data_IF_381432268420
#
_entry.id   IF_381432268420
#
_cell.length_a   1.000
_cell.length_b   1.000
_cell.length_c   1.000
_cell.angle_alpha   90.00
_cell.angle_beta   90.00
_cell.angle_gamma   90.00
#
_symmetry.space_group_name_H-M   'P 1'
#
loop_
_entity.id
_entity.type
_entity.pdbx_description
1 polymer ?
#
# COMPACT_ATOMS: atom_id res chain seq x y z
N UNK A 1 -12.01 14.93 24.49
CA UNK A 1 -10.15 15.17 24.24
C UNK A 1 -10.29 16.32 23.23
N UNK A 2 -9.60 17.13 22.36
CA UNK A 2 -9.95 17.56 20.88
C UNK A 2 -8.83 16.83 20.23
N UNK A 3 -9.34 16.37 18.85
CA UNK A 3 -8.54 15.35 17.94
C UNK A 3 -7.18 15.92 17.56
N UNK A 4 -5.82 15.20 17.65
CA UNK A 4 -4.97 15.96 17.20
C UNK A 4 -4.73 15.86 16.32
N UNK A 5 -3.72 16.85 15.09
CA UNK A 5 -3.57 17.34 14.12
C UNK A 5 -3.66 16.08 13.07
N UNK A 6 -2.26 14.95 13.33
CA UNK A 6 -2.91 13.82 12.50
C UNK A 6 -4.12 13.01 12.48
N UNK A 7 -4.62 12.76 13.74
CA UNK A 7 -5.71 12.22 13.75
C UNK A 7 -6.71 12.91 12.82
N UNK A 8 -6.80 14.01 12.66
CA UNK A 8 -7.75 14.41 11.72
C UNK A 8 -7.70 14.22 10.30
N UNK A 9 -6.77 14.32 10.18
CA UNK A 9 -5.75 13.85 8.55
C UNK A 9 -6.27 12.45 8.05
N UNK A 10 -5.84 11.85 9.44
CA UNK A 10 -6.56 10.56 9.21
C UNK A 10 -7.78 10.10 9.09
N UNK A 11 -8.41 10.81 9.62
CA UNK A 11 -10.41 10.23 9.76
C UNK A 11 -10.44 10.83 8.54
N UNK A 12 -10.01 12.15 7.76
CA UNK A 12 -10.37 12.84 6.33
C UNK A 12 -9.83 12.10 5.10
N UNK A 13 -8.63 11.82 5.24
CA UNK A 13 -8.16 10.93 4.09
C UNK A 13 -8.60 9.80 3.96
N UNK A 14 -8.90 8.96 5.85
CA UNK A 14 -9.62 7.59 5.50
C UNK A 14 -11.25 7.30 4.93
N UNK A 15 -11.64 8.56 5.23
CA UNK A 15 -12.82 8.67 4.92
C UNK A 15 -13.40 8.63 3.26
N UNK A 16 -12.54 9.46 3.00
CA UNK A 16 -12.72 9.47 1.65
C UNK A 16 -11.94 8.76 0.82
N UNK A 17 -11.36 7.59 1.22
CA UNK A 17 -11.05 6.44 0.62
C UNK A 17 -11.70 5.34 0.56
N UNK A 18 -12.59 5.12 1.77
CA UNK A 18 -13.74 4.27 1.98
C UNK A 18 -14.35 4.77 0.76
N UNK A 19 -15.02 6.11 1.23
CA UNK A 19 -16.03 6.35 -0.37
C UNK A 19 -15.67 6.10 -1.56
N UNK A 20 -14.29 6.70 -1.65
CA UNK A 20 -13.87 6.00 -3.03
C UNK A 20 -13.44 4.77 -3.01
N UNK A 21 -13.44 3.84 -2.87
CA UNK A 21 -13.04 2.36 -2.91
C UNK A 21 -14.24 1.41 -2.67
N UNK A 22 -15.62 1.75 -1.84
CA UNK A 22 -16.59 1.39 -2.24
C UNK A 22 -17.36 2.02 -3.62
N UNK A 23 -17.15 2.86 -3.76
CA UNK A 23 -18.06 3.74 -4.27
C UNK A 23 -17.66 2.37 -6.19
N UNK A 24 -16.04 2.28 -5.78
CA UNK A 24 -15.91 1.35 -7.19
C UNK A 24 -16.21 0.12 -7.03
N UNK A 25 -15.68 -0.31 -5.96
CA UNK A 25 -16.23 -1.91 -5.43
C UNK A 25 -17.91 -1.80 -6.26
N UNK A 26 -19.06 -1.07 -5.72
CA UNK A 26 -20.84 -1.26 -5.51
C UNK A 26 -20.54 -1.02 -7.92
N UNK A 27 -19.67 0.07 -8.39
CA UNK A 27 -19.62 0.02 -9.87
C UNK A 27 -19.63 -1.32 -10.02
N UNK A 28 -18.26 -1.82 -10.13
CA UNK A 28 -17.75 -3.22 -9.95
C UNK A 28 -19.16 -3.97 -10.24
N UNK A 29 -20.05 -4.17 -9.62
CA UNK A 29 -20.87 -5.30 -9.16
C UNK A 29 -22.15 -4.99 -10.21
N UNK A 30 -22.33 -3.45 -10.16
CA UNK A 30 -23.76 -3.06 -11.19
C UNK A 30 -23.56 -3.47 -12.75
N UNK A 31 -22.20 -3.33 -13.07
CA UNK A 31 -21.75 -2.86 -14.74
C UNK A 31 -21.23 -3.89 -15.06
N UNK A 32 -22.29 -4.85 -15.71
CA UNK A 32 -21.48 -6.64 -16.28
C UNK A 32 -20.72 -6.54 -17.46
N UNK A 33 -20.75 -5.53 -17.91
CA UNK A 33 -19.48 -5.59 -18.73
C UNK A 33 -18.26 -5.42 -18.36
N UNK A 34 -18.15 -4.53 -17.08
CA UNK A 34 -16.86 -4.59 -16.03
C UNK A 34 -16.35 -5.89 -16.08
N UNK A 35 -16.59 -6.81 -15.71
CA UNK A 35 -15.74 -7.79 -15.24
C UNK A 35 -14.62 -8.27 -16.36
N UNK A 36 -13.61 -7.62 -17.20
CA UNK A 36 -12.74 -8.42 -17.90
C UNK A 36 -11.71 -8.04 -17.24
N UNK A 37 -11.01 -9.13 -17.57
CA UNK A 37 -9.67 -9.54 -16.71
C UNK A 37 -9.27 -7.89 -16.12
N UNK A 38 -8.54 -6.82 -17.12
CA UNK A 38 -7.65 -5.53 -15.89
C UNK A 38 -8.97 -5.22 -15.04
N UNK A 39 -9.67 -5.02 -15.56
CA UNK A 39 -10.81 -4.66 -13.87
C UNK A 39 -11.19 -5.01 -13.23
N UNK A 40 -10.92 -6.57 -12.85
CA UNK A 40 -10.99 -7.38 -12.11
C UNK A 40 -9.56 -7.41 -10.73
N UNK A 41 -8.47 -7.58 -11.83
CA UNK A 41 -7.67 -6.80 -10.78
C UNK A 41 -7.43 -5.74 -10.55
N UNK A 42 -8.32 -4.29 -10.97
CA UNK A 42 -8.39 -3.30 -10.61
C UNK A 42 -9.41 -3.62 -8.81
N UNK A 43 -10.43 -4.08 -9.16
CA UNK A 43 -11.58 -4.98 -8.26
C UNK A 43 -10.84 -5.05 -7.21
N UNK A 44 -9.89 -5.89 -7.25
CA UNK A 44 -8.84 -6.91 -5.92
C UNK A 44 -7.99 -5.32 -5.22
N UNK A 45 -7.58 -5.00 -5.85
CA UNK A 45 -6.95 -3.84 -5.62
C UNK A 45 -8.13 -2.68 -4.73
N UNK A 46 -9.09 -2.16 -5.02
CA UNK A 46 -9.62 -1.65 -4.14
C UNK A 46 -10.38 -2.13 -2.94
N UNK A 47 -10.21 -3.23 -3.14
CA UNK A 47 -10.90 -3.96 -2.17
C UNK A 47 -10.29 -3.95 -1.25
N UNK A 48 -8.63 -4.06 -1.22
CA UNK A 48 -7.21 -4.29 -0.66
C UNK A 48 -7.48 -3.07 0.52
N UNK A 49 -7.97 -1.93 -0.81
CA UNK A 49 -7.38 -0.58 -0.03
C UNK A 49 -8.62 -0.41 0.48
N UNK A 50 -9.75 -0.85 0.21
CA UNK A 50 -10.76 -0.55 0.90
C UNK A 50 -10.25 -0.76 2.46
N UNK A 51 -10.37 -2.35 2.81
CA UNK A 51 -9.55 -2.75 3.98
C UNK A 51 -8.85 -2.32 4.29
N UNK A 52 -7.90 -1.81 3.61
CA UNK A 52 -5.94 -1.03 4.17
C UNK A 52 -7.26 1.03 5.00
N UNK A 53 -7.82 0.63 4.49
CA UNK A 53 -8.83 2.48 4.39
C UNK A 53 -9.58 1.99 6.00
N UNK A 54 -10.42 1.16 6.13
CA UNK A 54 -10.48 0.83 7.45
C UNK A 54 -9.88 0.56 8.67
N UNK A 55 -9.20 -0.07 8.25
CA UNK A 55 -7.73 -0.40 9.26
C UNK A 55 -6.96 0.75 9.61
N UNK A 56 -7.19 2.48 8.41
CA UNK A 56 -6.88 3.67 8.92
C UNK A 56 -7.18 4.21 9.95
N UNK A 57 -9.11 3.58 9.45
CA UNK A 57 -9.72 4.80 10.55
C UNK A 57 -9.73 3.75 11.84
N UNK A 58 -9.75 2.64 12.13
CA UNK A 58 -9.22 2.11 13.67
C UNK A 58 -8.37 3.03 14.69
N UNK A 59 -7.23 3.83 13.89
CA UNK A 59 -6.32 4.57 14.49
C UNK A 59 -7.12 5.84 15.45
N UNK A 60 -8.92 5.82 14.85
CA UNK A 60 -9.51 7.05 15.58
C UNK A 60 -10.36 6.46 16.95
N UNK A 61 -10.08 4.85 17.06
CA UNK A 61 -10.58 4.29 18.25
C UNK A 61 -9.98 4.72 19.97
N UNK A 62 -10.50 5.10 20.62
CA UNK A 62 -10.14 5.32 22.08
C UNK A 62 -8.64 4.64 22.36
N UNK A 63 -8.73 3.34 21.95
CA UNK A 63 -7.95 2.29 22.91
C UNK A 63 -6.27 1.91 21.92
N UNK A 64 -6.35 2.98 20.93
CA UNK A 64 -5.33 3.05 19.91
C UNK A 64 -5.10 4.40 19.87
N UNK A 65 -6.03 5.26 20.17
CA UNK A 65 -5.45 7.26 20.15
C UNK A 65 -5.01 7.06 21.21
N UNK A 66 -5.31 6.89 22.38
CA UNK A 66 -5.09 7.23 23.98
C UNK A 66 -4.77 5.90 24.45
N UNK A 67 -3.87 5.45 24.18
CA UNK A 67 -3.89 3.99 25.31
C UNK A 67 -3.20 4.13 26.86
N UNK A 68 -3.92 3.90 27.38
CA UNK A 68 -3.49 3.94 28.85
C UNK A 68 -1.67 3.70 29.10
N UNK A 69 -1.48 3.76 30.02
CA UNK A 69 0.00 4.17 30.38
C UNK A 69 0.56 2.79 30.63
N UNK A 70 -0.18 2.09 30.93
CA UNK A 70 -0.12 0.72 31.79
C UNK A 70 -0.85 -0.70 30.85
N UNK A 71 -2.14 -0.56 29.91
CA UNK A 71 -2.30 -1.42 29.74
C UNK A 71 -1.69 -2.10 28.61
N UNK A 72 -1.84 -3.37 28.44
CA UNK A 72 -1.24 -4.11 27.75
C UNK A 72 -1.72 -3.83 26.25
N UNK A 73 -0.77 -3.80 24.77
CA UNK A 73 -1.73 -3.66 23.81
C UNK A 73 -2.46 -4.45 23.69
N UNK A 74 -3.59 -3.65 23.03
CA UNK A 74 -5.08 -3.99 22.99
C UNK A 74 -5.13 -5.07 21.50
N UNK A 75 -5.86 -6.25 21.31
CA UNK A 75 -6.10 -6.90 20.02
C UNK A 75 -5.86 -6.30 18.54
N UNK A 76 -7.13 -5.04 18.85
CA UNK A 76 -7.07 -3.84 17.98
C UNK A 76 -6.12 -3.54 16.84
N UNK A 77 -4.82 -3.91 18.05
CA UNK A 77 -3.31 -2.24 17.67
C UNK A 77 -2.85 -3.47 16.88
N UNK A 78 -2.51 -4.85 17.28
CA UNK A 78 -2.34 -5.76 16.20
C UNK A 78 -3.31 -6.24 14.97
N UNK A 79 -4.31 -6.54 15.13
CA UNK A 79 -4.88 -6.54 14.13
C UNK A 79 -4.85 -5.03 12.68
N UNK A 80 -4.89 -3.98 13.64
CA UNK A 80 -4.29 -2.79 12.75
C UNK A 80 -3.10 -3.20 12.26
N UNK A 81 -2.30 -3.23 13.01
CA UNK A 81 -0.80 -3.22 12.66
C UNK A 81 -0.73 -4.15 11.25
N UNK A 82 -1.43 -5.27 11.40
CA UNK A 82 -0.97 -6.67 10.37
C UNK A 82 -1.87 -6.27 9.51
N UNK A 83 -3.17 -5.84 9.41
CA UNK A 83 -4.12 -5.11 8.38
C UNK A 83 -3.22 -4.10 7.51
N UNK A 84 -3.18 -3.62 7.91
CA UNK A 84 -1.90 -2.25 7.26
C UNK A 84 -0.63 -2.48 6.80
N UNK A 85 0.03 -3.64 7.53
CA UNK A 85 1.21 -4.18 6.57
C UNK A 85 0.87 -4.67 5.46
N UNK A 86 0.04 -6.00 5.85
CA UNK A 86 -0.72 -6.61 4.54
C UNK A 86 -0.98 -5.95 3.35
N UNK A 87 -2.33 -5.07 3.75
CA UNK A 87 -2.79 -4.12 2.79
C UNK A 87 -2.17 -3.10 2.24
N UNK A 88 -1.20 -2.53 2.32
CA UNK A 88 0.05 -1.64 1.96
C UNK A 88 0.61 -2.44 0.59
N UNK A 89 1.13 -3.33 1.31
CA UNK A 89 2.08 -4.51 0.63
C UNK A 89 1.60 -4.97 -0.78
N UNK A 90 -0.01 -5.17 -0.32
CA UNK A 90 -0.84 -6.12 -1.79
C UNK A 90 -1.08 -5.21 -2.31
N UNK A 91 -1.48 -3.84 -1.86
CA UNK A 91 -1.77 -2.63 -2.95
C UNK A 91 -0.81 -2.56 -3.68
N UNK A 92 0.69 -2.04 -3.56
CA UNK A 92 1.64 -1.67 -4.57
C UNK A 92 2.35 -3.21 -5.31
N UNK A 93 2.04 -4.40 -5.10
CA UNK A 93 1.75 -5.56 -5.73
C UNK A 93 1.05 -5.61 -6.60
N UNK A 94 -0.26 -5.91 -6.62
CA UNK A 94 -1.50 -5.03 -7.10
C UNK A 94 -1.40 -4.23 -8.65
N UNK A 95 -0.99 -2.99 -8.11
CA UNK A 95 -0.79 -1.93 -8.83
C UNK A 95 0.26 -2.06 -9.83
N UNK A 96 1.62 -3.46 -9.41
CA UNK A 96 2.79 -3.88 -10.15
C UNK A 96 1.82 -4.95 -11.20
N UNK A 97 1.45 -5.89 -10.98
CA UNK A 97 0.12 -6.64 -11.53
C UNK A 97 -0.34 -5.71 -12.85
N UNK A 98 -0.98 -4.44 -12.40
CA UNK A 98 -1.68 -4.22 -13.28
C UNK A 98 -0.79 -3.07 -14.27
N UNK A 99 -0.08 -2.95 -13.96
CA UNK A 99 0.92 -2.10 -14.99
C UNK A 99 1.57 -3.43 -16.13
N UNK A 100 1.95 -4.35 -14.97
CA UNK A 100 2.57 -5.76 -16.30
C UNK A 100 1.39 -6.09 -17.07
N UNK A 101 0.00 -6.03 -16.61
CA UNK A 101 -1.20 -6.54 -17.80
C UNK A 101 -1.60 -5.57 -18.84
N UNK A 102 -1.38 -4.50 -18.40
CA UNK A 102 -1.28 -3.21 -19.42
C UNK A 102 -0.29 -3.16 -20.30
N UNK A 103 1.05 -3.69 -20.14
CA UNK A 103 2.02 -3.88 -20.93
C UNK A 103 1.85 -5.08 -21.78
N UNK A 104 1.22 -6.59 -20.99
CA UNK A 104 0.66 -7.59 -21.88
C UNK A 104 -0.50 -7.19 -23.33
N UNK A 105 -1.17 -6.82 -22.64
CA UNK A 105 -2.27 -5.88 -23.81
C UNK A 105 -1.51 -5.40 -24.53
N UNK A 106 -1.44 -4.09 -24.48
CA UNK A 106 -0.66 -2.80 -24.99
C UNK A 106 0.40 -2.85 -26.07
N UNK A 107 1.50 -3.89 -25.76
CA UNK A 107 2.35 -3.83 -26.05
C UNK A 107 2.86 -5.11 -26.59
N UNK A 108 2.50 -6.11 -26.04
CA UNK A 108 2.76 -7.81 -26.38
C UNK A 108 1.66 -8.47 -27.36
N UNK A 109 0.38 -7.40 -27.20
CA UNK A 109 -1.20 -7.89 -28.05
C UNK A 109 -0.97 -9.45 -27.66
N UNK A 110 -0.75 -9.33 -26.40
CA UNK A 110 -1.70 -10.80 -25.74
C UNK A 110 -2.86 -11.04 -25.93
N UNK A 111 -3.52 -11.63 -26.51
CA UNK A 111 -4.56 -12.71 -27.06
C UNK A 111 -5.56 -13.45 -26.25
N UNK A 112 -4.69 -13.81 -24.64
CA UNK A 112 -5.22 -14.62 -23.64
C UNK A 112 -4.90 -14.18 -22.35
N UNK A 113 -4.75 -12.67 -21.61
CA UNK A 113 -4.40 -11.99 -20.84
C UNK A 113 -4.88 -12.97 -19.45
N UNK A 114 -6.07 -13.51 -19.41
CA UNK A 114 -6.45 -13.98 -18.45
C UNK A 114 -5.47 -15.31 -18.01
N UNK A 115 -5.17 -16.31 -18.68
CA UNK A 115 -4.31 -17.34 -18.51
C UNK A 115 -3.19 -16.74 -17.03
N UNK A 116 -2.87 -15.30 -16.81
CA UNK A 116 -1.59 -15.02 -16.17
C UNK A 116 -2.44 -14.36 -14.78
N UNK A 117 -4.10 -14.49 -14.69
CA UNK A 117 -4.86 -14.12 -13.27
C UNK A 117 -4.85 -14.81 -12.17
N UNK A 118 -4.45 -16.30 -12.11
CA UNK A 118 -3.67 -16.95 -10.94
C UNK A 118 -3.02 -16.12 -10.58
N UNK A 119 -1.77 -16.04 -11.40
CA UNK A 119 -0.51 -15.86 -11.50
C UNK A 119 -0.48 -14.27 -10.14
N UNK A 120 -1.55 -13.46 -10.86
CA UNK A 120 -1.49 -11.87 -10.03
C UNK A 120 -2.23 -12.05 -8.73
N UNK A 121 -3.08 -13.07 -8.52
CA UNK A 121 -3.78 -13.17 -7.26
C UNK A 121 -2.66 -14.00 -6.29
N UNK A 122 -2.03 -14.91 -6.90
CA UNK A 122 -0.90 -15.57 -5.74
C UNK A 122 0.23 -14.53 -5.56
N UNK A 123 0.68 -13.64 -6.82
CA UNK A 123 1.82 -12.73 -6.23
C UNK A 123 1.45 -11.61 -5.56
N UNK A 124 0.14 -10.96 -6.07
CA UNK A 124 -0.34 -9.75 -4.71
C UNK A 124 -1.02 -10.37 -3.53
N UNK A 125 -1.36 -11.09 -3.65
CA UNK A 125 -1.65 -11.54 -2.12
C UNK A 125 -1.06 -12.37 -1.13
N UNK A 126 -0.19 -13.39 -2.09
CA UNK A 126 0.84 -14.45 -1.52
C UNK A 126 1.86 -13.89 -0.66
N UNK A 127 2.36 -12.62 -1.52
CA UNK A 127 3.82 -12.18 -1.08
C UNK A 127 3.81 -11.40 -0.02
N UNK A 128 2.59 -10.49 0.27
CA UNK A 128 2.29 -10.06 2.00
C UNK A 128 1.83 -11.00 3.06
N UNK A 129 0.81 -11.80 2.31
CA UNK A 129 0.56 -12.92 3.32
C UNK A 129 1.74 -13.62 4.15
N UNK A 130 3.20 -14.27 3.38
CA UNK A 130 4.04 -14.47 3.79
C UNK A 130 4.98 -13.68 4.61
N UNK A 131 4.95 -12.32 4.28
CA UNK A 131 5.24 -11.61 4.94
C UNK A 131 4.76 -11.24 6.44
N UNK A 132 3.58 -11.47 6.26
CA UNK A 132 2.51 -11.35 7.44
C UNK A 132 2.70 -12.37 8.24
N UNK A 133 2.49 -13.55 7.98
CA UNK A 133 2.71 -14.73 8.27
C UNK A 133 4.17 -14.84 9.10
N UNK A 134 4.81 -14.26 8.79
CA UNK A 134 6.67 -14.83 9.09
C UNK A 134 6.18 -13.84 10.50
N UNK A 135 6.24 -12.32 10.20
CA UNK A 135 5.89 -11.63 11.76
C UNK A 135 5.12 -12.10 12.41
N UNK A 136 3.90 -12.87 12.16
CA UNK A 136 3.06 -13.68 12.88
C UNK A 136 3.40 -14.98 13.70
N UNK A 137 4.40 -15.89 13.36
CA UNK A 137 5.04 -16.63 14.12
C UNK A 137 6.25 -16.23 14.49
N UNK A 138 6.94 -15.01 14.62
CA UNK A 138 7.84 -14.68 15.17
C UNK A 138 7.12 -14.43 16.63
N UNK A 139 5.82 -13.53 16.62
CA UNK A 139 5.26 -13.30 17.62
C UNK A 139 4.36 -14.01 18.62
N UNK A 140 4.40 -15.38 17.68
CA UNK A 140 3.69 -16.65 18.36
C UNK A 140 4.79 -17.18 19.55
N UNK A 141 5.90 -16.80 18.76
CA UNK A 141 7.43 -17.11 19.69
C UNK A 141 7.94 -16.25 20.63
N UNK A 142 6.74 -15.14 21.08
CA UNK A 142 7.35 -14.26 21.90
C UNK A 142 8.19 -12.77 21.51
N UNK A 143 8.19 -12.56 20.05
CA UNK A 143 8.73 -11.56 19.88
C UNK A 143 7.74 -10.70 19.06
N UNK A 144 7.46 -9.89 20.06
CA UNK A 144 6.66 -8.83 19.89
C UNK A 144 6.75 -7.93 18.84
N UNK A 145 6.55 -8.03 17.07
CA UNK A 145 7.30 -7.24 16.29
C UNK A 145 6.25 -5.93 15.85
N UNK A 146 5.14 -5.71 16.22
CA UNK A 146 3.81 -4.76 15.75
C UNK A 146 3.22 -4.66 16.89
N UNK A 147 2.89 -3.41 16.87
CA UNK A 147 2.34 -2.32 17.89
C UNK A 147 2.54 -1.33 18.27
N UNK A 148 2.79 -0.31 19.35
CA UNK A 148 2.84 0.64 19.20
C UNK A 148 4.57 0.75 18.99
N UNK A 149 4.60 2.13 18.24
CA UNK A 149 5.91 2.26 17.86
C UNK A 149 6.24 4.13 17.83
N UNK A 150 5.96 4.71 19.03
CA UNK A 150 6.02 6.22 18.84
C UNK A 150 5.01 7.03 18.11
N UNK A 151 4.32 6.16 17.47
CA UNK A 151 3.01 6.76 16.57
C UNK A 151 1.71 6.34 16.99
N UNK A 152 0.33 7.78 16.27
CA UNK A 152 -0.57 7.29 16.85
C UNK A 152 -1.63 6.09 16.08
N UNK A 153 -0.45 5.69 15.61
CA UNK A 153 -1.26 3.74 14.81
C UNK A 153 -0.23 3.08 15.12
N UNK A 154 -0.96 1.60 15.01
CA UNK A 154 -0.47 0.43 15.19
C UNK A 154 0.30 0.04 14.11
N UNK A 155 2.12 -0.34 14.25
CA UNK A 155 2.77 -0.50 13.02
C UNK A 155 4.17 -1.60 13.52
N UNK A 156 4.72 -2.54 12.75
CA UNK A 156 5.79 -2.26 12.94
C UNK A 156 6.86 -1.69 14.15
N UNK A 157 7.20 -2.06 15.01
CA UNK A 157 7.68 -1.76 16.38
C UNK A 157 9.62 -1.39 16.16
N UNK A 158 9.66 0.30 16.02
CA UNK A 158 10.92 0.39 15.79
C UNK A 158 11.22 1.26 17.32
N UNK A 159 10.56 1.48 18.12
CA UNK A 159 10.53 2.05 19.57
C UNK A 159 10.02 0.99 20.41
N UNK A 160 10.52 1.32 21.72
CA UNK A 160 10.44 0.28 22.62
C UNK A 160 11.26 0.91 24.00
N UNK A 161 10.65 0.62 25.49
CA UNK A 161 11.31 1.34 26.41
C UNK A 161 12.21 2.16 26.58
N UNK A 162 11.25 3.46 25.19
CA UNK A 162 11.88 4.91 25.61
C UNK A 162 12.96 5.35 24.63
N UNK A 163 13.51 4.36 23.99
CA UNK A 163 14.66 4.28 22.88
C UNK A 163 13.91 3.73 21.77
N UNK A 164 14.85 4.16 20.41
CA UNK A 164 14.86 3.41 19.43
C UNK A 164 15.34 1.89 19.72
N UNK A 165 14.72 1.14 18.25
CA UNK A 165 15.64 -0.17 18.52
C UNK A 165 15.80 -0.10 16.94
N UNK A 166 17.12 -0.05 16.74
CA UNK A 166 18.40 -0.20 15.43
C UNK A 166 17.47 -1.86 14.51
N UNK A 167 17.00 -2.61 15.29
CA UNK A 167 16.44 -3.88 14.81
C UNK A 167 15.06 -3.79 14.21
N UNK A 168 14.06 -2.44 14.91
CA UNK A 168 12.77 -2.24 14.36
C UNK A 168 12.82 -1.44 13.01
N UNK A 169 13.89 -0.65 12.83
CA UNK A 169 14.15 -0.21 11.90
C UNK A 169 14.66 -0.83 10.72
N UNK A 170 15.82 -1.70 10.93
CA UNK A 170 16.21 -2.46 9.93
C UNK A 170 14.72 -3.59 9.21
N UNK A 171 13.83 -4.01 9.98
CA UNK A 171 12.81 -4.83 10.19
C UNK A 171 11.95 -4.10 8.69
N UNK A 172 11.93 -2.53 9.32
CA UNK A 172 10.91 -1.78 8.60
C UNK A 172 11.50 -1.61 7.04
N UNK A 173 12.58 -1.20 7.05
CA UNK A 173 13.59 -0.91 5.71
C UNK A 173 13.69 -2.40 4.89
N UNK A 174 13.32 -3.65 5.57
CA UNK A 174 13.86 -5.01 4.88
C UNK A 174 12.24 -5.31 4.30
N UNK A 175 11.36 -5.67 5.20
CA UNK A 175 10.08 -5.72 4.86
C UNK A 175 9.06 -4.61 4.28
N UNK A 176 9.19 -3.66 4.17
CA UNK A 176 8.05 -2.95 4.35
C UNK A 176 9.30 -1.98 2.98
N UNK A 177 9.71 -1.19 3.27
CA UNK A 177 10.10 -0.08 2.46
C UNK A 177 11.02 -0.68 1.15
N UNK A 178 11.99 -1.91 0.96
CA UNK A 178 12.76 -2.63 0.21
C UNK A 178 11.34 -3.18 -0.88
N UNK A 179 10.83 -3.88 -0.58
CA UNK A 179 9.40 -4.53 -1.72
C UNK A 179 8.77 -3.07 -1.96
N UNK A 180 8.13 -2.24 -1.14
CA UNK A 180 7.44 -0.81 -1.87
C UNK A 180 8.49 -0.27 -2.80
N UNK A 181 9.73 -0.16 -2.60
CA UNK A 181 10.99 0.41 -3.59
C UNK A 181 10.94 -0.39 -5.09
N UNK A 182 10.78 -1.45 -4.63
CA UNK A 182 11.18 -2.53 -5.79
C UNK A 182 10.10 -2.51 -6.77
N UNK A 183 8.86 -2.50 -6.03
CA UNK A 183 7.47 -2.06 -6.65
C UNK A 183 7.31 -0.88 -6.86
N UNK A 184 7.41 0.06 -7.13
CA UNK A 184 8.12 1.61 -7.48
C UNK A 184 9.10 1.61 -8.66
N UNK A 185 10.09 0.94 -8.77
CA UNK A 185 10.83 1.35 -9.77
C UNK A 185 10.29 0.31 -10.84
N UNK A 186 9.99 -1.07 -10.54
CA UNK A 186 9.14 -1.67 -11.52
C UNK A 186 7.94 -0.91 -12.18
N UNK A 187 7.07 -0.11 -11.32
CA UNK A 187 6.14 0.53 -12.02
C UNK A 187 6.44 1.62 -12.48
N UNK A 188 7.23 2.28 -12.13
CA UNK A 188 7.66 3.76 -13.05
C UNK A 188 8.54 3.10 -14.03
N UNK A 189 8.78 1.61 -14.20
CA UNK A 189 9.57 1.74 -15.90
C UNK A 189 8.46 1.26 -16.32
N UNK A 190 7.53 0.18 -16.14
CA UNK A 190 6.23 -0.06 -16.98
C UNK A 190 5.73 1.04 -17.45
N UNK A 191 5.69 1.97 -16.64
CA UNK A 191 4.60 2.92 -17.44
C UNK A 191 5.25 4.34 -18.23
N UNK A 192 6.27 4.43 -18.00
CA UNK A 192 7.59 4.78 -19.02
C UNK A 192 7.97 4.42 -20.29
N UNK A 193 8.12 2.78 -20.50
CA UNK A 193 8.02 2.28 -21.42
C UNK A 193 6.84 2.05 -21.67
N UNK A 194 5.74 1.81 -21.13
CA UNK A 194 3.95 2.61 -21.95
C UNK A 194 4.14 3.94 -22.19
N UNK A 195 4.33 4.74 -21.84
CA UNK A 195 3.71 6.08 -22.28
C UNK A 195 4.72 6.91 -23.17
N UNK A 196 6.33 6.40 -23.33
CA UNK A 196 7.16 6.67 -24.34
C UNK A 196 6.59 6.31 -25.76
N UNK A 197 6.55 4.38 -25.77
CA UNK A 197 6.15 4.03 -26.77
C UNK A 197 4.33 4.42 -26.83
N UNK A 198 3.86 4.64 -26.58
CA UNK A 198 1.93 5.79 -27.12
C UNK A 198 2.62 6.81 -27.29
N UNK A 199 3.56 7.80 -26.73
CA UNK A 199 3.94 8.81 -27.38
C UNK A 199 4.84 8.63 -28.72
N UNK A 200 5.05 7.86 -29.13
CA UNK A 200 5.65 7.29 -30.55
C UNK A 200 4.71 7.08 -31.59
N UNK A 201 3.74 5.81 -30.63
CA UNK A 201 2.98 5.88 -32.29
C UNK A 201 1.37 6.69 -31.79
N UNK A 202 1.18 7.64 -30.98
CA UNK A 202 0.17 8.37 -31.55
C UNK A 202 0.85 9.58 -32.26
N UNK A 203 2.16 9.70 -32.39
CA UNK A 203 2.56 10.14 -33.77
C UNK A 203 2.10 9.62 -35.00
N UNK A 204 1.55 8.91 -35.03
CA UNK A 204 1.36 8.06 -36.42
C UNK A 204 -0.11 7.32 -36.06
N UNK A 205 -0.64 7.26 -35.25
CA UNK A 205 -2.68 6.91 -34.94
C UNK A 205 -2.68 7.38 -33.50
N UNK A 206 -3.14 7.83 -32.94
CA UNK A 206 -3.78 8.27 -31.71
C UNK A 206 -5.28 8.15 -31.91
N UNK A 207 -6.03 6.96 -31.23
CA UNK A 207 -7.28 6.95 -30.43
C UNK A 207 -7.57 7.89 -28.95
N UNK A 208 -8.49 8.32 -28.89
CA UNK A 208 -8.62 9.57 -27.88
C UNK A 208 -8.47 8.58 -26.13
N UNK A 209 -8.82 7.72 -26.51
CA UNK A 209 -8.80 6.53 -25.12
C UNK A 209 -7.19 6.18 -24.83
N UNK A 210 -6.66 6.16 -26.01
CA UNK A 210 -4.95 5.77 -25.08
C UNK A 210 -4.20 7.11 -24.17
N UNK A 211 -4.53 8.52 -25.32
CA UNK A 211 -4.15 9.78 -24.23
C UNK A 211 -4.79 9.90 -23.12
N UNK A 212 -5.92 9.61 -22.09
CA UNK A 212 -6.54 9.59 -21.33
C UNK A 212 -5.78 8.48 -20.68
N UNK A 213 -5.75 7.16 -21.03
CA UNK A 213 -5.17 6.14 -20.02
C UNK A 213 -3.29 6.35 -19.83
N UNK A 214 -3.03 7.22 -20.51
CA UNK A 214 -1.43 7.55 -20.44
C UNK A 214 -1.73 8.73 -19.23
N UNK A 215 -1.88 10.16 -19.69
CA UNK A 215 -2.50 10.63 -18.25
C UNK A 215 -2.57 10.28 -17.28
N UNK A 216 -3.58 9.24 -16.82
CA UNK A 216 -4.06 8.49 -15.60
C UNK A 216 -2.43 8.06 -15.01
N UNK A 217 -1.89 7.09 -15.73
CA UNK A 217 -0.76 6.63 -15.52
C UNK A 217 0.45 7.49 -14.62
N UNK A 218 0.73 8.68 -15.34
CA UNK A 218 1.28 9.96 -14.85
C UNK A 218 1.45 10.08 -14.09
N UNK A 219 0.06 10.16 -13.68
CA UNK A 219 -0.33 11.26 -12.43
C UNK A 219 -0.63 9.83 -11.51
N UNK A 220 -0.84 8.81 -11.57
CA UNK A 220 -0.49 7.99 -10.49
C UNK A 220 1.18 7.73 -10.11
N UNK A 221 2.01 7.38 -10.81
CA UNK A 221 3.58 8.08 -10.87
C UNK A 221 4.01 8.70 -9.82
N UNK A 222 3.47 10.13 -9.94
CA UNK A 222 3.60 11.30 -9.26
C UNK A 222 2.96 11.49 -7.77
N UNK A 223 1.57 10.97 -7.69
CA UNK A 223 1.34 10.70 -6.88
C UNK A 223 2.08 9.72 -5.75
N UNK A 224 2.16 8.68 -6.34
CA UNK A 224 2.98 7.70 -5.54
C UNK A 224 4.71 8.33 -5.08
N UNK A 225 5.15 8.86 -5.92
CA UNK A 225 6.63 9.69 -5.79
C UNK A 225 6.46 10.16 -4.73
N UNK A 226 5.82 11.43 -4.72
CA UNK A 226 5.10 13.01 -4.03
C UNK A 226 5.05 12.27 -2.49
N UNK A 227 4.32 10.84 -2.28
CA UNK A 227 3.73 10.18 -1.22
C UNK A 227 5.11 9.29 -0.48
N UNK A 228 5.74 8.70 -1.48
CA UNK A 228 6.23 7.15 -0.57
C UNK A 228 7.62 8.00 -0.15
N UNK A 229 8.13 9.40 -0.79
CA UNK A 229 9.52 9.39 -0.63
C UNK A 229 9.86 10.16 0.46
N UNK A 230 8.34 10.91 1.41
CA UNK A 230 8.39 11.91 2.29
C UNK A 230 8.19 11.02 3.45
N UNK A 231 7.26 9.69 3.60
CA UNK A 231 7.65 8.69 4.36
C UNK A 231 8.78 7.58 4.74
N UNK A 232 9.53 7.43 3.61
CA UNK A 232 10.62 6.93 3.73
C UNK A 232 11.93 8.44 4.67
N UNK A 233 12.09 9.15 4.46
CA UNK A 233 12.82 10.17 4.82
C UNK A 233 12.72 10.49 6.13
N UNK A 234 11.59 10.89 6.77
CA UNK A 234 10.98 10.56 7.82
C UNK A 234 11.51 9.73 9.01
N UNK A 235 11.61 8.77 9.02
CA UNK A 235 12.16 7.28 9.43
C UNK A 235 13.50 7.74 9.34
N UNK A 236 14.28 7.59 8.15
CA UNK A 236 15.78 7.70 8.60
C UNK A 236 16.06 9.11 8.88
N UNK A 237 15.96 10.15 8.89
CA UNK A 237 16.11 11.24 9.75
C UNK A 237 15.71 11.04 11.40
N UNK A 238 14.62 10.78 11.73
CA UNK A 238 13.95 10.34 13.42
C UNK A 238 15.66 9.29 13.89
N UNK A 239 15.76 8.26 13.46
CA UNK A 239 16.61 7.23 13.41
C UNK A 239 18.39 7.91 13.62
N UNK A 240 18.15 8.63 12.69
CA UNK A 240 19.62 9.82 12.83
C UNK A 240 19.74 10.48 13.41
N UNK A 241 18.86 11.12 14.03
CA UNK A 241 18.81 12.35 15.10
C UNK A 241 19.35 11.82 16.27
N UNK A 242 18.23 10.14 17.05
CA UNK A 242 18.83 9.89 18.06
C UNK A 242 19.90 9.13 18.51
N UNK A 243 20.16 8.94 16.82
CA UNK A 243 22.13 8.21 17.11
C UNK A 243 22.93 9.59 17.42
N UNK A 244 22.88 10.74 17.11
CA UNK A 244 23.57 11.72 17.11
C UNK A 244 23.56 12.41 18.27
N UNK A 245 22.09 12.20 19.29
CA UNK A 245 22.13 12.77 20.65
C UNK A 245 22.50 11.78 21.71
N UNK A 246 22.22 10.70 21.55
CA UNK A 246 22.45 9.62 22.59
C UNK A 246 23.74 9.26 22.51
#
# INVERSE_FOLDING_TARGET
MPLLTPEILIAVSGSLSVCACLGMVVCFFFFEESRRCGRRLLFCLHLTDLVGSLAWLLTLLPCIAAPSLHSATPLLCFLQGYALLFCSLSSYVWTSCFAFHLYQIMWKQNKTPEMYEVRYLLLAWGLPSLIVMAFGVQHACGFVLVGFGGLPWCWIRSWSRGQWSADGFILQMVFFYTPLACAALFNLTMFVFLASKLGSASAVMSTTMEDKVRRRMMAYIGVFLLTSVWGALGRTFQVGADLIVG
#
